data_IF_479080567451
#
_entry.id   IF_479080567451
#
_cell.length_a   1.000
_cell.length_b   1.000
_cell.length_c   1.000
_cell.angle_alpha   90.00
_cell.angle_beta   90.00
_cell.angle_gamma   90.00
#
_symmetry.space_group_name_H-M   'P 1'
#
loop_
_entity.id
_entity.type
_entity.pdbx_description
1 polymer ?
#
# COMPACT_ATOMS: atom_id res chain seq x y z
N UNK A 1 11.74 -29.33 -1.90
CA UNK A 1 11.29 -28.20 -2.73
C UNK A 1 11.88 -27.30 -1.99
N UNK A 2 12.44 -26.23 -2.78
CA UNK A 2 13.72 -25.20 -2.62
C UNK A 2 13.53 -24.25 -1.08
N UNK A 3 14.42 -24.32 -0.50
CA UNK A 3 14.03 -23.74 0.59
C UNK A 3 13.89 -22.14 0.86
N UNK A 4 13.12 -21.69 1.78
CA UNK A 4 12.43 -20.24 1.81
C UNK A 4 13.78 -19.14 1.67
N UNK A 5 15.20 -19.31 1.82
CA UNK A 5 15.97 -18.88 1.76
C UNK A 5 16.46 -19.00 0.58
N UNK A 6 16.35 -19.50 -0.40
CA UNK A 6 16.84 -19.98 -1.68
C UNK A 6 16.00 -18.66 -2.69
N UNK A 7 15.13 -17.79 -2.36
CA UNK A 7 14.60 -16.78 -2.57
C UNK A 7 15.13 -15.54 -2.60
N UNK A 8 15.80 -15.09 -1.87
CA UNK A 8 16.79 -13.97 -1.56
C UNK A 8 17.84 -14.14 -2.68
N UNK A 9 17.54 -12.58 -3.21
CA UNK A 9 18.62 -12.13 -4.06
C UNK A 9 17.99 -11.95 -5.22
N UNK A 10 16.40 -13.15 -5.47
CA UNK A 10 16.11 -12.93 -6.81
C UNK A 10 15.13 -12.09 -7.39
N UNK A 11 15.38 -11.42 -8.43
CA UNK A 11 15.05 -10.19 -9.26
C UNK A 11 13.81 -9.99 -10.05
N UNK A 12 13.25 -9.69 -9.84
CA UNK A 12 12.06 -9.03 -11.18
C UNK A 12 12.34 -7.82 -11.91
N UNK A 13 12.21 -7.54 -13.10
CA UNK A 13 12.13 -6.22 -13.93
C UNK A 13 10.94 -6.32 -14.39
N UNK A 14 10.45 -5.12 -14.63
CA UNK A 14 9.49 -4.39 -15.21
C UNK A 14 9.42 -3.19 -15.63
N UNK A 15 8.85 -3.13 -16.90
CA UNK A 15 9.14 -1.76 -17.73
C UNK A 15 7.65 -1.04 -17.84
N UNK A 16 7.23 0.15 -17.87
CA UNK A 16 6.12 0.71 -18.12
C UNK A 16 6.36 2.43 -18.49
N UNK A 17 5.03 3.00 -18.55
CA UNK A 17 5.43 4.45 -19.18
C UNK A 17 4.64 5.16 -18.65
N UNK A 18 4.66 6.75 -17.79
CA UNK A 18 4.02 7.40 -17.74
C UNK A 18 2.41 8.26 -18.59
N UNK A 19 1.66 7.40 -18.62
CA UNK A 19 0.57 8.00 -19.62
C UNK A 19 -0.43 8.99 -19.11
N UNK A 20 -0.78 9.52 -19.99
CA UNK A 20 -1.73 10.35 -19.63
C UNK A 20 -2.53 10.34 -19.19
N UNK A 21 -3.45 9.33 -19.78
CA UNK A 21 -4.73 8.27 -19.24
C UNK A 21 -4.45 7.42 -17.61
N UNK A 22 -3.14 7.10 -16.92
CA UNK A 22 -3.17 6.15 -15.68
C UNK A 22 -3.21 7.85 -14.99
N UNK A 23 -2.50 8.97 -15.32
CA UNK A 23 -2.57 10.45 -14.21
C UNK A 23 -3.62 10.70 -14.13
N UNK A 24 -4.24 11.13 -14.87
CA UNK A 24 -5.97 11.77 -15.39
C UNK A 24 -6.28 10.79 -13.90
N UNK A 25 -6.47 9.46 -14.12
CA UNK A 25 -7.73 8.35 -13.74
C UNK A 25 -6.86 8.21 -12.34
N UNK A 26 -5.66 8.32 -11.73
CA UNK A 26 -5.00 8.29 -10.41
C UNK A 26 -5.64 10.00 -9.50
N UNK A 27 -5.30 11.30 -10.60
CA UNK A 27 -5.25 12.20 -9.62
C UNK A 27 -7.34 12.67 -9.75
N UNK A 28 -8.38 11.87 -10.50
CA UNK A 28 -9.43 11.85 -10.22
C UNK A 28 -10.22 10.63 -9.23
N UNK A 29 -9.01 9.53 -8.71
CA UNK A 29 -9.40 8.93 -7.95
C UNK A 29 -9.02 9.11 -6.71
N UNK A 30 -7.76 9.95 -6.08
CA UNK A 30 -7.36 10.11 -4.86
C UNK A 30 -7.94 12.20 -4.66
N UNK A 31 -8.27 12.61 -5.67
CA UNK A 31 -9.00 13.77 -5.31
C UNK A 31 -7.95 15.24 -5.12
N UNK A 32 -6.91 14.70 -5.93
CA UNK A 32 -5.31 15.68 -5.81
C UNK A 32 -5.65 16.82 -7.58
N UNK A 33 -5.98 18.11 -7.47
CA UNK A 33 -5.77 18.90 -7.83
C UNK A 33 -4.90 18.95 -9.52
N UNK A 34 -5.62 19.21 -10.97
CA UNK A 34 -4.65 19.05 -11.92
C UNK A 34 -3.42 19.79 -11.93
N UNK A 35 -2.04 19.54 -11.10
CA UNK A 35 -0.59 20.24 -11.32
C UNK A 35 0.59 19.18 -12.23
N UNK A 36 1.27 19.91 -12.74
CA UNK A 36 2.10 19.83 -13.69
C UNK A 36 2.78 18.95 -13.66
N UNK A 37 3.27 18.93 -11.78
CA UNK A 37 4.08 17.52 -11.55
C UNK A 37 3.08 16.62 -11.14
N UNK A 38 3.96 15.25 -11.29
CA UNK A 38 3.39 14.20 -11.62
C UNK A 38 3.45 13.78 -9.85
N UNK A 39 2.71 13.10 -9.38
CA UNK A 39 1.96 13.16 -8.18
C UNK A 39 2.97 11.60 -7.41
N UNK A 40 3.71 12.29 -5.38
CA UNK A 40 4.09 11.18 -5.36
C UNK A 40 3.12 10.06 -5.32
N UNK A 41 3.58 8.74 -5.05
CA UNK A 41 2.25 7.63 -4.43
C UNK A 41 2.01 7.06 -6.17
N UNK A 42 2.23 7.95 -7.14
CA UNK A 42 1.80 7.21 -8.70
C UNK A 42 2.71 5.98 -8.90
N UNK A 43 4.05 6.10 -8.41
CA UNK A 43 4.59 4.99 -8.33
C UNK A 43 4.41 3.44 -8.18
N UNK A 44 3.45 3.63 -7.58
CA UNK A 44 2.51 2.04 -6.89
C UNK A 44 1.59 1.72 -8.12
N UNK A 45 1.34 2.74 -9.15
CA UNK A 45 0.27 2.12 -10.13
C UNK A 45 1.06 1.62 -11.61
N UNK A 46 1.96 1.92 -11.57
CA UNK A 46 3.50 1.63 -12.21
C UNK A 46 4.03 0.53 -12.51
N UNK A 47 4.36 -0.31 -12.97
CA UNK A 47 5.38 -1.63 -13.51
C UNK A 47 4.04 -2.63 -12.56
N UNK A 48 2.67 -2.59 -12.73
CA UNK A 48 1.91 -3.21 -11.74
C UNK A 48 1.86 -4.87 -12.86
N UNK A 49 1.79 -5.50 -11.71
CA UNK A 49 1.36 -7.03 -12.22
C UNK A 49 0.42 -6.88 -13.55
N UNK A 50 0.43 -7.74 -14.06
CA UNK A 50 0.29 -8.67 -15.70
C UNK A 50 -0.64 -9.76 -15.63
N UNK A 51 -0.25 -10.26 -14.68
CA UNK A 51 -0.67 -12.35 -14.10
C UNK A 51 -1.76 -12.82 -15.40
N UNK A 52 -1.71 -13.69 -16.03
CA UNK A 52 -2.60 -14.21 -17.07
C UNK A 52 -3.86 -14.36 -15.96
N UNK A 53 -4.89 -14.89 -16.02
CA UNK A 53 -5.95 -15.13 -15.52
C UNK A 53 -6.18 -16.55 -14.60
N UNK A 54 -5.28 -17.23 -15.69
CA UNK A 54 -5.15 -18.66 -15.56
C UNK A 54 -4.03 -18.87 -14.29
N UNK A 55 -3.36 -17.83 -14.17
CA UNK A 55 -2.02 -17.96 -12.89
C UNK A 55 -2.68 -17.19 -11.45
N UNK A 56 -3.47 -16.49 -11.79
CA UNK A 56 -4.40 -16.13 -10.33
C UNK A 56 -4.78 -17.49 -9.46
N UNK A 57 -4.41 -16.98 -8.30
CA UNK A 57 -5.00 -18.03 -6.79
C UNK A 57 -6.12 -17.54 -6.60
N UNK A 58 -7.03 -18.45 -5.88
CA UNK A 58 -8.44 -18.37 -5.39
C UNK A 58 -8.52 -16.79 -4.57
N UNK A 59 -7.60 -16.26 -3.91
CA UNK A 59 -7.65 -14.91 -3.40
C UNK A 59 -7.50 -13.94 -4.77
N UNK A 60 -7.45 -13.83 -5.59
CA UNK A 60 -6.88 -13.32 -6.62
C UNK A 60 -5.73 -12.72 -6.99
N UNK A 61 -4.78 -13.21 -5.68
CA UNK A 61 -3.19 -12.79 -6.27
C UNK A 61 -2.64 -13.78 -7.16
N UNK A 62 -1.58 -13.30 -8.01
CA UNK A 62 -0.26 -14.53 -8.74
C UNK A 62 0.07 -15.40 -7.82
N UNK A 63 0.02 -16.47 -8.42
CA UNK A 63 0.52 -17.76 -7.71
C UNK A 63 1.96 -17.49 -7.02
N UNK A 64 2.23 -17.91 -5.60
CA UNK A 64 3.37 -17.74 -5.59
C UNK A 64 4.41 -18.86 -5.95
N UNK A 65 5.64 -18.99 -5.94
CA UNK A 65 6.95 -19.91 -6.47
C UNK A 65 6.87 -19.24 -7.96
N UNK A 66 7.03 -17.70 -7.84
CA UNK A 66 7.52 -17.48 -9.26
C UNK A 66 8.77 -16.40 -8.87
N UNK A 67 8.09 -14.96 -8.29
CA UNK A 67 9.13 -14.25 -7.51
C UNK A 67 8.95 -14.03 -6.45
N UNK A 68 8.49 -14.69 -5.61
CA UNK A 68 8.37 -14.45 -4.08
C UNK A 68 7.78 -15.64 -3.55
N UNK A 69 8.69 -16.39 -2.54
CA UNK A 69 8.61 -17.84 -2.80
C UNK A 69 7.66 -18.59 -1.73
N UNK A 70 7.04 -20.28 -2.58
CA UNK A 70 5.86 -20.42 -2.02
C UNK A 70 5.53 -20.89 -0.72
N UNK A 71 5.11 -19.46 0.21
CA UNK A 71 4.52 -19.46 1.50
C UNK A 71 3.55 -20.14 1.32
N UNK A 72 3.52 -20.82 2.35
CA UNK A 72 1.96 -21.86 2.85
C UNK A 72 0.65 -21.02 3.55
N UNK A 73 0.83 -20.07 3.86
CA UNK A 73 0.17 -19.32 4.82
C UNK A 73 -1.16 -18.03 4.13
N UNK A 74 -2.39 -18.58 4.36
CA UNK A 74 -3.27 -17.81 3.40
C UNK A 74 -3.28 -16.69 3.26
N UNK A 75 -3.08 -15.60 4.41
CA UNK A 75 -3.36 -14.28 4.49
C UNK A 75 -2.09 -13.71 4.19
N UNK A 76 -2.02 -12.67 2.89
CA UNK A 76 -0.99 -11.73 2.31
C UNK A 76 -0.96 -10.62 2.90
N UNK A 77 -0.53 -9.72 3.80
CA UNK A 77 -0.69 -7.92 4.32
C UNK A 77 0.63 -7.34 3.76
N UNK A 78 0.45 -6.33 2.92
CA UNK A 78 1.66 -5.21 2.84
C UNK A 78 1.29 -4.39 4.20
N UNK A 79 2.91 -4.62 5.34
CA UNK A 79 2.58 -4.40 6.29
C UNK A 79 3.32 -2.93 6.79
N UNK A 80 3.87 -2.63 5.24
CA UNK A 80 4.29 -1.02 5.76
C UNK A 80 5.75 -1.25 4.36
N UNK A 81 5.96 0.41 4.37
CA UNK A 81 7.22 0.57 3.45
C UNK A 81 8.24 1.92 3.97
N UNK A 82 9.04 1.25 3.65
CA UNK A 82 10.06 2.75 3.92
C UNK A 82 10.76 3.37 2.77
N UNK A 83 10.72 4.68 2.15
CA UNK A 83 10.75 4.82 0.90
C UNK A 83 11.71 6.46 0.65
N UNK A 84 12.34 6.58 -0.46
CA UNK A 84 13.15 7.53 -0.93
C UNK A 84 13.10 8.40 -2.05
N UNK A 85 12.78 9.08 -2.08
CA UNK A 85 12.51 9.91 -3.35
C UNK A 85 13.84 10.77 -3.70
N UNK A 86 14.64 10.38 -5.13
CA UNK A 86 15.79 10.75 -5.38
C UNK A 86 15.52 11.75 -6.11
N UNK A 87 14.71 11.63 -7.18
CA UNK A 87 14.42 12.75 -8.43
C UNK A 87 12.50 12.44 -8.53
N UNK A 88 12.17 13.79 -9.64
CA UNK A 88 10.83 13.53 -9.42
C UNK A 88 10.66 12.80 -11.06
N UNK A 89 9.76 11.75 -10.83
CA UNK A 89 9.33 11.30 -12.58
C UNK A 89 8.40 12.39 -13.18
N UNK A 90 8.79 12.58 -14.22
CA UNK A 90 8.49 13.20 -15.48
C UNK A 90 6.80 12.83 -15.81
N UNK A 91 5.95 13.29 -16.70
CA UNK A 91 5.02 12.90 -17.72
C UNK A 91 5.37 12.66 -18.46
N UNK A 92 4.92 10.99 -19.02
CA UNK A 92 5.35 10.59 -20.32
C UNK A 92 6.77 9.68 -19.91
N UNK A 93 7.39 10.25 -18.50
CA UNK A 93 8.46 8.95 -18.81
C UNK A 93 8.60 7.75 -18.66
N UNK A 94 9.57 7.00 -19.43
CA UNK A 94 9.61 5.42 -19.23
C UNK A 94 10.64 5.02 -17.92
N UNK A 95 9.59 4.09 -17.33
CA UNK A 95 9.80 3.49 -16.10
C UNK A 95 10.46 2.45 -16.14
N UNK A 96 11.42 2.18 -15.25
CA UNK A 96 11.84 0.62 -15.23
C UNK A 96 11.59 0.18 -13.89
N UNK A 97 11.22 -0.35 -13.54
CA UNK A 97 11.22 -1.30 -11.91
C UNK A 97 12.06 -2.72 -11.47
N UNK A 98 13.06 -2.66 -10.50
CA UNK A 98 13.56 -3.83 -10.17
C UNK A 98 13.21 -4.28 -9.17
N UNK A 99 12.67 -4.92 -9.11
CA UNK A 99 12.11 -5.64 -7.55
C UNK A 99 13.34 -7.24 -7.36
N UNK A 100 13.48 -6.70 -5.82
CA UNK A 100 14.34 -7.86 -5.43
C UNK A 100 14.42 -8.55 -3.71
N UNK A 101 14.02 -9.96 -3.51
CA UNK A 101 13.37 -10.30 -2.33
C UNK A 101 14.88 -10.00 -1.46
N UNK A 102 14.58 -8.82 -0.52
CA UNK A 102 15.69 -8.88 -0.10
C UNK A 102 16.04 -9.64 1.46
N UNK A 103 14.86 -10.06 2.07
CA UNK A 103 14.97 -11.02 2.72
C UNK A 103 13.84 -11.63 2.94
N UNK A 104 13.60 -13.34 3.67
CA UNK A 104 12.71 -13.87 4.00
C UNK A 104 13.18 -14.30 5.52
N UNK A 105 12.01 -14.34 6.44
CA UNK A 105 11.99 -14.30 7.97
C UNK A 105 11.05 -15.01 8.36
N UNK A 106 11.15 -16.56 8.85
CA UNK A 106 10.38 -16.92 9.37
C UNK A 106 10.29 -17.00 10.76
N UNK A 107 8.88 -16.61 11.58
CA UNK A 107 8.80 -16.27 13.41
C UNK A 107 7.55 -16.77 13.56
N UNK A 108 7.85 -17.38 15.13
CA UNK A 108 6.48 -17.79 15.40
C UNK A 108 5.85 -16.74 16.71
N UNK A 109 4.72 -16.30 16.47
CA UNK A 109 4.82 -15.71 17.29
C UNK A 109 3.36 -15.89 18.29
N UNK A 110 2.66 -14.83 19.20
CA UNK A 110 1.15 -15.41 20.23
C UNK A 110 0.31 -15.85 18.72
N UNK A 111 0.13 -15.19 17.85
CA UNK A 111 -0.50 -15.65 16.63
C UNK A 111 -0.64 -16.60 15.52
N UNK A 112 0.43 -17.45 15.84
CA UNK A 112 0.79 -18.52 14.53
C UNK A 112 2.14 -18.24 14.11
N UNK A 113 2.31 -19.05 13.00
CA UNK A 113 3.31 -18.87 12.01
C UNK A 113 3.13 -17.72 11.42
N UNK A 114 4.13 -16.56 11.51
CA UNK A 114 4.27 -15.62 10.43
C UNK A 114 5.86 -16.21 9.54
N UNK A 115 5.42 -15.41 8.60
CA UNK A 115 6.63 -15.21 7.18
C UNK A 115 7.00 -13.87 7.27
N UNK A 116 7.72 -13.33 7.35
CA UNK A 116 7.95 -11.38 6.93
C UNK A 116 8.54 -11.81 5.28
N UNK A 117 8.30 -10.89 4.42
CA UNK A 117 9.17 -10.82 2.97
C UNK A 117 9.65 -9.46 3.18
N UNK A 118 10.92 -8.98 3.13
CA UNK A 118 11.35 -7.81 2.34
C UNK A 118 11.59 -7.71 0.92
N UNK A 119 11.23 -6.58 0.41
CA UNK A 119 11.41 -6.48 -1.30
C UNK A 119 11.59 -5.09 -1.62
N UNK A 120 13.12 -4.86 -1.99
CA UNK A 120 13.60 -3.52 -2.40
C UNK A 120 13.46 -3.49 -3.69
N UNK A 121 12.34 -2.44 -3.86
CA UNK A 121 12.49 -1.87 -5.37
C UNK A 121 13.03 -0.74 -5.90
N UNK A 122 13.54 -0.59 -6.92
CA UNK A 122 14.46 0.19 -7.44
C UNK A 122 13.58 0.90 -8.63
N UNK A 123 13.23 2.40 -8.63
CA UNK A 123 12.26 2.56 -9.93
C UNK A 123 13.07 3.69 -10.67
N UNK A 124 13.17 3.10 -11.80
CA UNK A 124 14.14 4.46 -12.54
C UNK A 124 12.89 4.87 -13.44
N UNK A 125 13.60 6.53 -13.89
CA UNK A 125 12.76 7.09 -14.85
C UNK A 125 13.50 7.70 -15.80
N UNK A 126 13.43 7.28 -17.36
CA UNK A 126 14.09 7.81 -18.44
C UNK A 126 15.54 7.65 -17.74
N UNK A 127 16.00 5.84 -17.22
CA UNK A 127 17.48 5.34 -16.58
C UNK A 127 17.87 6.68 -15.60
N UNK A 128 17.47 7.28 -14.98
CA UNK A 128 17.31 7.91 -13.79
C UNK A 128 16.48 7.42 -12.67
N UNK A 129 17.74 6.93 -11.41
CA UNK A 129 17.27 6.52 -10.39
C UNK A 129 15.86 7.42 -9.46
N UNK A 130 14.54 7.12 -9.62
CA UNK A 130 13.57 7.96 -9.15
C UNK A 130 13.11 8.01 -7.27
N UNK A 131 13.05 6.67 -7.19
CA UNK A 131 12.36 6.18 -6.16
C UNK A 131 13.36 4.69 -5.76
N UNK A 132 13.53 4.59 -4.66
CA UNK A 132 13.86 3.52 -3.62
C UNK A 132 12.74 3.27 -2.71
N UNK A 133 12.31 1.86 -3.02
CA UNK A 133 11.10 1.48 -1.32
C UNK A 133 11.78 -0.12 -1.08
N UNK A 134 11.54 -0.10 0.60
CA UNK A 134 11.98 -1.38 0.85
C UNK A 134 10.29 -1.75 1.59
N UNK A 135 9.82 -2.49 0.86
CA UNK A 135 8.32 -3.16 1.11
C UNK A 135 8.29 -4.29 1.73
N UNK A 136 7.53 -4.21 3.26
CA UNK A 136 7.63 -5.24 3.93
C UNK A 136 6.39 -5.94 3.48
N UNK A 137 5.90 -7.29 3.29
CA UNK A 137 5.30 -8.60 3.17
C UNK A 137 5.00 -9.07 4.63
N UNK A 138 3.96 -9.54 4.87
CA UNK A 138 4.00 -10.25 5.97
C UNK A 138 2.15 -11.87 5.99
N UNK A 139 2.91 -12.99 5.67
CA UNK A 139 1.90 -13.84 5.42
C UNK A 139 1.97 -14.36 7.15
N UNK A 140 0.49 -14.64 7.42
CA UNK A 140 0.10 -15.53 8.25
C UNK A 140 -1.04 -16.52 8.42
N UNK A 141 -1.40 -17.11 9.53
CA UNK A 141 -2.62 -17.88 9.29
C UNK A 141 -3.57 -17.05 9.51
N UNK A 142 -5.24 -17.40 8.96
CA UNK A 142 -6.38 -16.93 8.87
C UNK A 142 -6.71 -17.43 10.48
N UNK A 143 -6.79 -15.91 11.21
CA UNK A 143 -7.46 -15.80 12.47
C UNK A 143 -8.68 -16.64 12.68
N UNK A 144 -9.35 -17.55 14.02
CA UNK A 144 -10.20 -18.33 14.17
C UNK A 144 -10.85 -17.16 14.88
N UNK A 145 -10.65 -16.20 15.19
CA UNK A 145 -12.17 -15.23 15.73
C UNK A 145 -12.54 -14.36 14.80
N UNK A 146 -13.79 -13.63 14.65
CA UNK A 146 -14.30 -13.46 13.27
C UNK A 146 -14.10 -12.02 13.98
N UNK A 147 -14.01 -11.08 12.55
CA UNK A 147 -13.53 -9.46 12.75
C UNK A 147 -14.82 -8.95 13.09
N UNK A 148 -14.87 -8.42 14.32
CA UNK A 148 -16.10 -7.51 14.22
C UNK A 148 -15.79 -5.87 13.50
N UNK A 149 -16.82 -5.22 13.00
CA UNK A 149 -17.05 -4.02 12.46
C UNK A 149 -16.65 -3.37 13.75
N UNK A 150 -15.31 -2.44 13.73
CA UNK A 150 -15.11 -1.24 14.64
C UNK A 150 -16.62 -0.40 14.94
N UNK A 151 -16.47 -0.51 16.29
CA UNK A 151 -17.80 0.49 16.68
C UNK A 151 -17.55 2.11 15.97
N UNK A 152 -19.22 2.34 15.61
CA UNK A 152 -18.95 3.79 15.43
C UNK A 152 -19.00 4.90 16.68
N UNK A 153 -17.76 5.56 16.68
CA UNK A 153 -17.30 6.54 17.36
C UNK A 153 -16.86 8.43 17.11
N UNK A 154 -16.55 8.85 18.22
CA UNK A 154 -15.84 10.04 17.69
C UNK A 154 -14.36 9.89 18.16
N UNK A 155 -13.29 9.95 16.74
CA UNK A 155 -12.19 9.95 17.01
C UNK A 155 -11.37 11.10 17.84
N UNK A 156 -10.43 11.16 18.58
CA UNK A 156 -10.23 12.62 19.53
C UNK A 156 -8.96 13.00 18.43
N UNK A 157 -9.60 13.76 17.78
CA UNK A 157 -8.56 14.78 16.57
C UNK A 157 -7.66 16.11 16.99
N UNK A 158 -7.72 16.39 18.42
CA UNK A 158 -7.91 17.57 18.94
C UNK A 158 -5.16 17.49 19.26
N UNK A 159 -5.28 16.92 18.98
CA UNK A 159 -3.81 16.07 19.03
C UNK A 159 -3.61 16.87 17.58
N UNK A 160 -4.15 16.66 16.40
CA UNK A 160 -3.71 17.12 14.81
C UNK A 160 -3.95 17.94 14.59
N UNK A 161 -3.55 18.81 14.64
CA UNK A 161 -4.00 20.40 13.55
C UNK A 161 -4.52 20.40 11.99
N UNK A 162 -3.74 19.66 11.28
CA UNK A 162 -4.36 18.52 9.65
C UNK A 162 -5.37 17.86 9.83
N UNK A 163 -6.29 17.81 9.63
CA UNK A 163 -7.03 16.58 9.64
C UNK A 163 -7.90 16.34 8.16
N UNK A 164 -8.44 15.44 7.19
CA UNK A 164 -8.74 15.43 5.98
C UNK A 164 -9.72 14.02 6.48
N UNK A 165 -11.05 13.83 6.34
CA UNK A 165 -12.10 13.13 6.45
C UNK A 165 -12.51 11.94 5.29
N UNK A 166 -12.53 11.24 5.32
CA UNK A 166 -13.23 10.39 4.05
C UNK A 166 -13.62 9.13 4.42
N UNK A 167 -15.03 8.91 3.56
CA UNK A 167 -15.84 7.85 3.88
C UNK A 167 -15.19 6.83 2.61
N UNK A 168 -14.37 5.07 3.03
CA UNK A 168 -14.01 4.75 1.40
C UNK A 168 -15.39 4.13 0.91
N UNK A 169 -15.14 4.01 -0.13
CA UNK A 169 -16.82 3.16 -0.50
C UNK A 169 -16.22 2.49 -1.70
N UNK A 170 -17.24 1.73 -2.47
CA UNK A 170 -17.04 0.32 -3.23
C UNK A 170 -16.47 0.69 -4.56
N UNK A 171 -16.75 2.16 -5.27
CA UNK A 171 -16.54 3.05 -6.17
C UNK A 171 -14.79 3.33 -5.80
N UNK A 172 -14.63 3.84 -4.92
CA UNK A 172 -13.14 4.33 -4.38
C UNK A 172 -12.31 3.04 -4.59
N UNK A 173 -12.83 1.85 -3.87
CA UNK A 173 -11.88 0.81 -4.18
C UNK A 173 -11.81 0.18 -5.41
N UNK A 174 -13.12 0.39 -5.90
CA UNK A 174 -12.52 -0.61 -7.05
C UNK A 174 -11.83 0.22 -7.89
N UNK A 175 -11.78 1.57 -8.51
CA UNK A 175 -10.73 2.40 -9.07
C UNK A 175 -9.38 2.29 -8.36
N UNK A 176 -9.45 2.17 -7.35
CA UNK A 176 -7.99 1.88 -6.92
C UNK A 176 -7.73 0.60 -7.09
N UNK A 177 -7.91 -0.29 -7.18
CA UNK A 177 -7.57 -2.11 -8.00
C UNK A 177 -7.57 -2.22 -9.37
N UNK A 178 -8.19 -1.08 -9.83
CA UNK A 178 -7.67 -0.88 -11.24
C UNK A 178 -6.88 -0.17 -11.48
N UNK A 179 -6.34 0.79 -10.92
CA UNK A 179 -5.01 2.08 -11.00
C UNK A 179 -4.02 0.68 -10.08
N UNK A 180 -4.01 0.14 -9.65
CA UNK A 180 -2.99 -1.04 -9.19
C UNK A 180 -3.13 -2.05 -9.93
N UNK A 181 -3.79 -2.51 -10.83
CA UNK A 181 -4.14 -3.98 -11.31
C UNK A 181 -4.66 -4.81 -10.21
N UNK A 182 -4.61 -4.79 -8.85
CA UNK A 182 -4.94 -5.24 -8.12
C UNK A 182 -6.33 -5.87 -7.63
N UNK A 183 -6.11 -7.24 -8.10
CA UNK A 183 -7.54 -8.25 -8.18
C UNK A 183 -7.32 -8.74 -6.75
N UNK A 184 -6.72 -8.56 -5.79
CA UNK A 184 -6.99 -9.20 -4.60
C UNK A 184 -8.46 -9.40 -3.88
N UNK A 185 -9.51 -10.15 -3.83
CA UNK A 185 -10.69 -10.45 -3.84
C UNK A 185 -10.81 -9.69 -2.33
N UNK A 186 -10.66 -9.38 -1.50
CA UNK A 186 -10.90 -9.01 -0.06
C UNK A 186 -11.63 -7.30 -0.41
N UNK A 187 -11.00 -6.42 -1.46
CA UNK A 187 -11.63 -5.30 -1.69
C UNK A 187 -12.48 -5.33 -2.95
N UNK A 188 -13.27 -6.09 -3.28
CA UNK A 188 -14.40 -6.02 -4.36
C UNK A 188 -15.59 -7.18 -4.16
N UNK A 189 -15.08 -8.57 -3.49
CA UNK A 189 -15.86 -9.70 -3.57
C UNK A 189 -16.60 -10.20 -1.90
N UNK A 190 -17.59 -9.23 -1.37
CA UNK A 190 -18.13 -9.46 -0.36
C UNK A 190 -18.53 -10.33 0.39
N UNK A 191 -18.79 -11.52 -0.84
CA UNK A 191 -19.12 -12.64 -0.17
C UNK A 191 -17.45 -13.42 -0.05
N UNK A 192 -16.61 -13.28 -0.30
CA UNK A 192 -15.44 -13.86 -0.30
C UNK A 192 -14.71 -13.70 1.01
N UNK A 193 -14.92 -12.12 1.52
CA UNK A 193 -14.26 -11.51 2.50
C UNK A 193 -15.22 -11.61 3.71
N UNK A 194 -16.42 -12.10 3.64
CA UNK A 194 -16.94 -12.97 5.05
C UNK A 194 -16.61 -14.40 5.01
N UNK A 195 -17.20 -15.25 4.20
CA UNK A 195 -17.11 -16.59 3.80
C UNK A 195 -15.99 -17.38 4.46
N UNK A 196 -14.98 -16.50 3.57
CA UNK A 196 -13.62 -17.02 3.87
C UNK A 196 -12.48 -16.34 4.53
N UNK A 197 -12.32 -15.49 4.30
CA UNK A 197 -11.45 -14.48 4.88
C UNK A 197 -12.21 -13.54 6.46
N UNK A 198 -13.20 -13.96 7.06
CA UNK A 198 -13.88 -14.10 8.00
C UNK A 198 -13.97 -12.14 8.53
N UNK A 199 -13.17 -11.58 7.60
CA UNK A 199 -13.58 -9.87 7.27
C UNK A 199 -15.48 -9.57 7.49
N UNK A 200 -15.84 -8.54 8.20
CA UNK A 200 -16.81 -8.05 8.56
C UNK A 200 -17.69 -7.48 7.02
N UNK A 201 -16.54 -6.42 6.56
CA UNK A 201 -16.58 -5.42 5.22
C UNK A 201 -15.77 -5.74 4.17
N UNK A 202 -15.87 -4.87 3.32
CA UNK A 202 -14.76 -4.96 2.06
C UNK A 202 -13.17 -4.07 2.38
N UNK A 203 -12.37 -4.65 2.73
CA UNK A 203 -10.82 -4.12 3.40
C UNK A 203 -10.66 -3.05 2.34
N UNK A 204 -10.20 -1.80 2.84
CA UNK A 204 -9.19 -0.74 2.15
C UNK A 204 -7.97 -1.27 2.12
N UNK A 205 -7.72 -0.85 0.89
CA UNK A 205 -6.64 -1.06 0.44
C UNK A 205 -5.40 -0.40 1.36
N UNK A 206 -4.15 -1.14 2.32
CA UNK A 206 -3.28 -0.78 2.72
C UNK A 206 -2.50 0.76 2.20
N UNK A 207 -2.08 0.14 0.09
CA UNK A 207 -1.42 1.31 -0.03
C UNK A 207 -2.39 2.72 -0.57
N UNK A 208 -3.65 2.17 -0.84
CA UNK A 208 -4.82 3.43 -0.95
C UNK A 208 -4.88 4.29 0.41
N UNK A 209 -4.81 3.67 1.95
CA UNK A 209 -4.29 4.61 2.69
C UNK A 209 -2.56 5.45 2.60
N UNK A 210 -1.71 4.66 2.26
CA UNK A 210 -0.71 5.40 2.46
C UNK A 210 -0.61 6.09 1.45
N UNK A 211 -1.10 6.11 0.02
CA UNK A 211 -1.81 6.86 -0.86
C UNK A 211 -1.75 8.25 -0.59
N UNK A 212 -3.09 8.18 0.00
CA UNK A 212 -3.65 9.40 0.51
C UNK A 212 -2.41 9.96 1.78
N UNK A 213 -2.17 9.19 2.20
CA UNK A 213 -1.49 10.02 3.72
C UNK A 213 0.05 10.75 2.63
N UNK A 214 0.28 10.11 2.20
CA UNK A 214 1.51 11.02 0.70
C UNK A 214 1.04 11.88 0.31
N UNK A 215 -0.16 12.26 0.05
CA UNK A 215 -1.24 13.29 -0.55
C UNK A 215 -1.20 14.02 0.38
N UNK A 216 -1.56 13.90 1.53
CA UNK A 216 -1.80 14.72 2.74
C UNK A 216 -0.56 15.54 2.90
N UNK A 217 0.48 14.58 3.22
CA UNK A 217 1.91 15.00 3.19
C UNK A 217 2.24 16.19 2.12
N UNK A 218 1.98 15.80 0.99
CA UNK A 218 2.47 16.48 0.01
C UNK A 218 1.82 18.23 -0.43
N UNK A 219 0.13 18.41 0.23
CA UNK A 219 -0.25 18.99 0.43
C UNK A 219 -0.18 20.42 1.47
N UNK A 220 0.78 19.68 2.52
CA UNK A 220 1.15 20.49 3.97
C UNK A 220 2.52 20.67 3.71
N UNK A 221 3.64 20.46 2.55
CA UNK A 221 5.07 20.57 2.85
C UNK A 221 5.17 20.68 1.01
N UNK A 222 4.70 20.31 0.45
CA UNK A 222 4.99 19.79 -1.21
C UNK A 222 5.78 19.16 -1.55
N UNK A 223 5.22 18.55 -2.75
CA UNK A 223 5.83 17.42 -3.11
C UNK A 223 7.68 17.36 -3.12
N UNK A 224 8.07 18.43 -3.42
CA UNK A 224 9.47 18.91 -3.74
C UNK A 224 10.48 18.49 -2.60
N UNK A 225 9.10 19.00 -1.19
CA UNK A 225 10.23 18.59 -0.44
C UNK A 225 10.54 17.21 0.22
N UNK A 226 9.83 16.28 -0.01
CA UNK A 226 9.91 14.85 0.92
C UNK A 226 10.73 14.19 0.18
N UNK A 227 11.60 13.98 0.76
CA UNK A 227 12.71 13.51 0.78
C UNK A 227 12.59 11.75 1.19
N UNK A 228 12.11 11.56 1.99
CA UNK A 228 11.57 10.00 2.04
C UNK A 228 9.93 10.11 2.57
N UNK A 229 9.30 8.63 2.83
CA UNK A 229 8.13 8.23 3.53
C UNK A 229 8.12 6.89 3.62
N UNK A 230 7.46 7.06 4.52
CA UNK A 230 7.13 5.68 5.54
C UNK A 230 5.87 5.46 6.04
N UNK A 231 5.95 3.83 5.91
CA UNK A 231 4.04 3.77 7.09
C UNK A 231 4.09 2.56 7.28
N UNK A 232 3.32 2.22 8.56
CA UNK A 232 3.10 0.57 8.77
C UNK A 232 1.46 0.69 9.37
N UNK A 233 1.26 -0.09 8.59
CA UNK A 233 -0.14 -0.99 8.40
C UNK A 233 -0.41 -1.19 10.26
N UNK A 234 -1.41 -0.99 11.12
CA UNK A 234 -1.93 -1.38 12.41
C UNK A 234 -2.88 -1.84 12.51
N UNK A 235 -4.00 -1.70 11.81
CA UNK A 235 -5.49 -2.58 11.66
C UNK A 235 -6.00 -2.17 10.07
N UNK A 236 -6.72 -2.75 10.23
CA UNK A 236 -7.97 -2.63 9.19
C UNK A 236 -8.59 -1.62 8.73
N UNK A 237 -8.86 -1.25 7.72
CA UNK A 237 -9.92 -0.08 7.25
C UNK A 237 -11.00 -1.07 6.69
N UNK A 238 -12.09 -0.53 6.56
CA UNK A 238 -13.43 -1.44 6.16
C UNK A 238 -14.02 -0.03 5.27
N UNK A 239 -14.74 -0.62 4.07
CA UNK A 239 -15.47 0.54 3.12
C UNK A 239 -17.18 1.13 4.29
N UNK A 240 -17.33 2.26 4.09
CA UNK A 240 -18.39 2.76 4.27
C UNK A 240 -18.44 2.94 5.84
N UNK A 241 -16.69 3.06 6.50
CA UNK A 241 -16.68 3.39 7.64
C UNK A 241 -15.44 4.92 7.69
N UNK A 242 -16.11 5.60 8.44
CA UNK A 242 -14.87 7.21 8.61
C UNK A 242 -13.56 6.72 8.57
N UNK A 243 -13.02 7.51 8.10
CA UNK A 243 -11.34 6.72 8.05
C UNK A 243 -10.92 8.76 7.92
N UNK A 244 -9.92 9.28 9.25
CA UNK A 244 -9.52 10.40 9.40
C UNK A 244 -8.11 10.47 9.22
N UNK A 245 -7.57 10.70 7.89
CA UNK A 245 -6.41 11.26 7.44
C UNK A 245 -5.80 12.39 8.44
N UNK A 246 -4.80 12.52 9.08
CA UNK A 246 -4.30 13.10 10.24
C UNK A 246 -2.68 13.23 9.74
N UNK A 247 -2.31 14.71 10.41
CA UNK A 247 -0.94 15.23 10.03
C UNK A 247 -0.36 16.17 11.24
N UNK A 248 0.87 15.91 11.91
CA UNK A 248 1.26 16.79 12.99
C UNK A 248 2.91 17.19 12.53
N UNK A 249 3.54 18.70 12.96
CA UNK A 249 5.13 18.39 12.98
C UNK A 249 5.78 17.46 13.85
N UNK A 250 6.69 17.01 13.63
CA UNK A 250 7.69 15.90 14.31
C UNK A 250 9.16 16.52 14.57
N UNK A 251 9.77 16.25 15.18
CA UNK A 251 11.22 16.81 15.60
C UNK A 251 12.07 16.66 14.13
N UNK A 252 11.30 15.62 13.00
CA UNK A 252 11.90 15.66 11.78
C UNK A 252 10.61 15.85 11.22
N UNK A 253 10.35 16.59 9.86
CA UNK A 253 9.46 16.19 8.98
C UNK A 253 7.97 16.29 9.32
N UNK A 254 7.03 15.63 9.31
CA UNK A 254 5.75 15.09 9.49
C UNK A 254 5.40 13.73 10.44
N UNK A 255 4.94 13.35 11.60
CA UNK A 255 4.35 12.73 12.08
C UNK A 255 2.67 12.57 11.40
N UNK A 256 2.17 11.23 10.56
CA UNK A 256 1.03 11.16 10.00
C UNK A 256 0.37 9.76 10.49
N UNK A 257 -0.74 9.40 10.26
CA UNK A 257 -1.60 8.72 10.92
C UNK A 257 -2.94 8.61 10.07
N UNK A 258 -3.55 7.32 9.74
CA UNK A 258 -5.11 7.19 9.20
C UNK A 258 -5.66 6.68 10.82
N UNK A 259 -6.67 7.39 10.98
CA UNK A 259 -7.62 6.76 12.22
C UNK A 259 -8.86 5.90 11.73
N UNK A 260 -9.46 5.27 11.94
CA UNK A 260 -10.86 5.44 12.07
C UNK A 260 -11.66 6.09 12.97
N UNK A 261 -13.00 5.76 13.36
CA UNK A 261 -13.78 6.69 13.70
C UNK A 261 -14.15 6.19 15.33
N UNK A 262 -13.34 5.56 15.79
CA UNK A 262 -13.75 5.05 17.02
C UNK A 262 -11.96 5.56 17.65
N UNK A 263 -11.17 6.11 16.57
CA UNK A 263 -9.65 6.86 17.29
C UNK A 263 -8.56 5.27 17.28
N UNK A 264 -9.03 4.48 16.31
CA UNK A 264 -7.74 3.67 16.56
C UNK A 264 -7.07 3.69 15.34
N UNK A 265 -5.40 3.54 15.57
CA UNK A 265 -4.82 3.21 14.57
C UNK A 265 -4.79 2.51 13.12
N UNK A 266 -5.45 3.29 11.99
CA UNK A 266 -5.29 2.08 10.99
C UNK A 266 -3.80 1.74 10.42
N UNK A 267 -3.24 3.35 10.57
CA UNK A 267 -1.83 3.17 9.53
C UNK A 267 -1.08 4.23 10.48
N UNK A 268 -0.12 4.29 10.96
CA UNK A 268 0.91 4.99 11.66
C UNK A 268 1.90 5.37 9.64
N UNK A 269 2.29 6.39 9.71
CA UNK A 269 3.08 6.78 8.60
C UNK A 269 3.89 8.29 8.89
N UNK A 270 5.08 8.49 8.37
CA UNK A 270 6.25 9.59 8.84
C UNK A 270 6.43 10.30 7.12
N UNK A 271 6.80 11.54 7.08
CA UNK A 271 7.50 12.03 6.00
C UNK A 271 8.43 12.95 6.58
N UNK A 272 9.81 12.73 5.90
CA UNK A 272 11.11 13.70 6.23
C UNK A 272 11.31 14.44 4.93
N UNK A 273 12.16 15.64 5.31
CA UNK A 273 12.12 16.55 3.95
C UNK A 273 13.79 15.98 3.18
N UNK A 274 13.98 16.64 2.25
CA UNK A 274 15.17 16.19 1.45
C UNK A 274 16.36 16.33 2.34
#
# INVERSE_FOLDING_TARGET
>A
MAALEDWIGREERRGDRVTGGLLHRFRATIGNPPEPAVPLGLHWCLCTPDTPMADLQEDGHQRLGTFLPPIGLPRRMWAGSAIRFFAPIAASAVIERVSTVASVAEKTGKSGALVFVEIDHLIRADGIDAVQERQTLVYRETGTAPISLPVTGTADLSDWPVCRSLIPDEALLFRYSALTFNTHRIHYDLGYVRDVEGYPGLVVHGPLIATLLLDLATREIGAEAIGAFSFRATSPAFAGQPLHLVAREADTGLALAALGDDGRFVMEAGATPR
#
